data_IF_574424852454
#
_entry.id   IF_574424852454
#
_cell.length_a   1.000
_cell.length_b   1.000
_cell.length_c   1.000
_cell.angle_alpha   90.00
_cell.angle_beta   90.00
_cell.angle_gamma   90.00
#
_symmetry.space_group_name_H-M   'P 1'
#
loop_
_entity.id
_entity.type
_entity.pdbx_description
1 polymer ?
#
# COMPACT_ATOMS: atom_id res chain seq x y z
N UNK A 1 -36.77 -38.46 -20.43
CA UNK A 1 -37.36 -37.80 -19.97
C UNK A 1 -37.14 -37.06 -18.49
N UNK A 2 -36.76 -37.73 -17.91
CA UNK A 2 -36.18 -37.20 -15.84
C UNK A 2 -34.45 -37.05 -16.22
N UNK A 3 -33.64 -37.61 -17.23
CA UNK A 3 -32.47 -37.15 -17.31
C UNK A 3 -32.36 -35.68 -17.90
N UNK A 4 -33.26 -35.63 -18.65
CA UNK A 4 -33.32 -34.34 -19.77
C UNK A 4 -33.74 -32.98 -18.52
N UNK A 5 -35.07 -33.20 -17.34
CA UNK A 5 -35.45 -32.26 -16.85
C UNK A 5 -33.92 -32.00 -15.85
N UNK A 6 -33.21 -32.86 -15.11
CA UNK A 6 -31.81 -32.91 -14.36
C UNK A 6 -30.44 -32.33 -15.13
N UNK A 7 -30.65 -31.80 -16.66
CA UNK A 7 -29.51 -31.51 -17.15
C UNK A 7 -30.20 -30.38 -17.21
N UNK A 8 -31.40 -29.83 -17.39
CA UNK A 8 -32.11 -28.32 -17.19
C UNK A 8 -31.82 -27.12 -15.87
N UNK A 9 -31.95 -28.04 -14.66
CA UNK A 9 -31.89 -27.82 -13.70
C UNK A 9 -30.23 -27.65 -13.05
N UNK A 10 -29.26 -28.26 -14.01
CA UNK A 10 -28.01 -27.86 -13.56
C UNK A 10 -27.16 -26.44 -14.22
N UNK A 11 -27.64 -26.29 -15.62
CA UNK A 11 -27.55 -24.76 -16.15
C UNK A 11 -28.11 -23.67 -15.42
N UNK A 12 -29.10 -23.88 -14.58
CA UNK A 12 -29.63 -22.89 -13.91
C UNK A 12 -28.95 -22.36 -12.13
N UNK A 13 -28.09 -23.54 -12.05
CA UNK A 13 -27.21 -23.46 -11.10
C UNK A 13 -26.25 -22.27 -11.11
N UNK A 14 -25.62 -21.83 -12.44
CA UNK A 14 -24.82 -21.28 -12.79
C UNK A 14 -24.95 -19.52 -13.42
N UNK A 15 -26.02 -18.95 -12.68
CA UNK A 15 -25.79 -17.27 -12.61
C UNK A 15 -25.31 -16.92 -12.36
N UNK A 16 -23.74 -16.05 -13.36
CA UNK A 16 -22.92 -15.24 -12.85
C UNK A 16 -23.73 -14.76 -11.72
N UNK A 17 -22.78 -14.96 -10.90
CA UNK A 17 -23.23 -13.29 -9.43
C UNK A 17 -22.74 -12.10 -10.07
N UNK A 18 -23.57 -11.68 -10.32
CA UNK A 18 -23.46 -9.63 -10.85
C UNK A 18 -21.82 -9.22 -10.37
N UNK A 19 -20.89 -9.05 -11.55
CA UNK A 19 -19.75 -8.43 -11.13
C UNK A 19 -19.96 -7.29 -10.30
N UNK A 20 -19.49 -6.67 -9.23
CA UNK A 20 -19.68 -5.50 -8.44
C UNK A 20 -19.32 -4.50 -9.16
N UNK A 21 -20.05 -4.16 -10.15
CA UNK A 21 -19.62 -3.08 -11.35
C UNK A 21 -20.03 -1.81 -10.56
N UNK A 22 -18.64 -1.00 -9.46
CA UNK A 22 -19.03 0.61 -9.15
C UNK A 22 -18.51 1.28 -10.18
N UNK A 23 -18.82 2.16 -10.53
CA UNK A 23 -18.37 3.23 -11.57
C UNK A 23 -16.76 4.39 -10.76
N UNK A 24 -16.96 4.67 -9.54
CA UNK A 24 -15.93 5.44 -8.81
C UNK A 24 -16.58 4.36 -7.36
N UNK A 25 -14.67 4.43 -6.37
CA UNK A 25 -14.68 4.51 -4.97
C UNK A 25 -13.84 5.74 -4.69
N UNK A 26 -14.25 6.22 -3.34
CA UNK A 26 -13.86 7.57 -2.48
C UNK A 26 -12.25 7.40 -1.67
N UNK A 27 -11.45 8.06 -2.30
CA UNK A 27 -10.05 7.29 -1.61
C UNK A 27 -10.01 8.42 -0.83
N UNK A 28 -10.44 9.96 -0.59
CA UNK A 28 -10.21 10.55 0.75
C UNK A 28 -11.90 11.46 0.33
N UNK A 29 -11.84 12.58 1.58
CA UNK A 29 -12.98 13.52 2.23
C UNK A 29 -12.80 14.44 3.07
N UNK A 30 -12.56 15.64 2.42
CA UNK A 30 -13.04 16.41 3.75
C UNK A 30 -14.59 16.78 3.72
N UNK A 31 -14.78 17.62 5.30
CA UNK A 31 -16.10 18.55 4.70
C UNK A 31 -17.62 17.28 4.55
N UNK A 32 -18.54 18.32 4.67
CA UNK A 32 -19.72 17.15 4.45
C UNK A 32 -19.64 16.86 3.31
N UNK A 33 -19.86 15.63 2.49
CA UNK A 33 -20.05 15.14 1.18
C UNK A 33 -21.56 14.25 1.62
N UNK A 34 -22.36 14.23 0.86
CA UNK A 34 -23.68 13.41 0.58
C UNK A 34 -23.78 12.30 -0.57
N UNK A 35 -24.78 11.44 -0.56
CA UNK A 35 -24.90 10.51 -1.94
C UNK A 35 -26.61 10.21 -1.46
N UNK A 36 -26.81 10.10 -2.84
CA UNK A 36 -27.55 9.62 -2.95
C UNK A 36 -28.09 8.00 -3.88
N UNK A 37 -27.79 7.34 -3.38
CA UNK A 37 -27.62 5.52 -3.70
C UNK A 37 -28.78 4.91 -4.59
N UNK A 38 -28.32 5.00 -6.07
CA UNK A 38 -29.38 4.13 -7.03
C UNK A 38 -30.78 5.46 -7.20
N UNK A 39 -30.55 6.63 -7.11
CA UNK A 39 -32.05 7.52 -7.18
C UNK A 39 -32.91 7.66 -6.47
N UNK A 40 -32.33 6.81 -4.83
CA UNK A 40 -32.98 6.94 -3.41
C UNK A 40 -33.02 8.60 -3.54
N UNK A 41 -34.18 9.26 -2.95
CA UNK A 41 -34.14 10.71 -2.50
C UNK A 41 -33.64 10.88 -0.83
N UNK A 42 -33.45 9.81 0.14
CA UNK A 42 -32.48 9.42 0.84
C UNK A 42 -30.90 10.73 0.73
N UNK A 43 -30.41 11.17 1.15
CA UNK A 43 -29.18 11.70 1.69
C UNK A 43 -27.95 11.11 2.26
N UNK A 44 -27.49 10.21 2.50
CA UNK A 44 -26.49 9.67 3.02
C UNK A 44 -25.21 10.21 3.38
N UNK A 45 -24.68 10.07 3.92
CA UNK A 45 -22.88 10.10 4.66
C UNK A 45 -21.95 9.70 3.48
N UNK A 46 -20.98 10.27 2.43
CA UNK A 46 -20.31 9.77 1.28
C UNK A 46 -19.14 9.49 2.79
N UNK A 47 -18.21 8.29 2.55
CA UNK A 47 -17.56 7.83 3.40
C UNK A 47 -16.36 7.39 2.46
N UNK A 48 -14.75 7.20 2.26
CA UNK A 48 -14.07 6.58 2.04
C UNK A 48 -13.85 4.99 2.07
N UNK A 49 -13.65 4.74 0.79
CA UNK A 49 -13.56 3.13 0.66
C UNK A 49 -15.19 2.99 0.21
N UNK A 50 -16.55 3.89 0.33
CA UNK A 50 -17.58 3.78 -0.35
C UNK A 50 -17.30 3.61 -2.24
N UNK A 51 -18.11 2.51 -2.15
CA UNK A 51 -18.13 2.43 -4.18
C UNK A 51 -19.80 3.04 -4.70
N UNK A 52 -18.89 3.94 -5.52
CA UNK A 52 -20.34 4.58 -6.54
C UNK A 52 -20.69 4.10 -7.60
N UNK A 53 -22.12 4.02 -8.26
CA UNK A 53 -22.40 3.33 -8.90
C UNK A 53 -23.40 4.50 -10.16
N UNK A 54 -23.39 4.21 -11.55
CA UNK A 54 -23.42 4.78 -12.25
C UNK A 54 -24.81 5.71 -12.01
N UNK A 55 -26.54 5.33 -11.34
CA UNK A 55 -27.03 6.15 -11.22
C UNK A 55 -27.03 7.02 -9.36
N UNK A 56 -25.91 6.95 -9.34
CA UNK A 56 -25.27 7.81 -7.82
C UNK A 56 -25.44 9.12 -8.08
N UNK A 57 -25.82 9.86 -6.91
CA UNK A 57 -25.51 11.52 -7.00
C UNK A 57 -25.26 11.88 -5.43
N UNK A 58 -23.63 12.79 -6.34
CA UNK A 58 -22.97 13.30 -4.75
C UNK A 58 -23.35 15.36 -4.50
N UNK A 59 -23.52 15.20 -3.33
CA UNK A 59 -23.69 16.68 -2.98
C UNK A 59 -22.60 17.00 -2.24
N UNK A 60 -21.91 17.93 -2.51
CA UNK A 60 -20.82 18.52 -1.94
C UNK A 60 -21.21 19.71 -1.58
N UNK A 61 -20.86 20.24 -0.43
CA UNK A 61 -20.96 21.71 0.50
C UNK A 61 -19.80 22.10 0.19
N UNK A 62 -19.41 23.65 0.78
CA UNK A 62 -18.52 24.39 0.26
C UNK A 62 -17.76 24.27 1.03
N UNK A 63 -16.54 24.14 0.73
CA UNK A 63 -15.30 23.99 1.68
C UNK A 63 -14.86 22.43 1.85
N UNK A 64 -15.77 21.65 0.84
CA UNK A 64 -15.85 20.21 1.09
C UNK A 64 -15.12 19.44 0.05
N UNK A 65 -14.22 18.47 -0.09
CA UNK A 65 -13.06 17.37 -0.90
C UNK A 65 -13.83 16.38 -1.04
N UNK A 66 -13.96 15.95 -2.36
CA UNK A 66 -13.72 14.09 -2.70
C UNK A 66 -12.90 14.10 -3.59
N UNK A 67 -11.67 13.01 -3.34
CA UNK A 67 -10.88 12.01 -4.31
C UNK A 67 -11.80 11.13 -4.75
N UNK A 68 -12.19 10.88 -6.17
CA UNK A 68 -12.47 9.88 -6.75
C UNK A 68 -11.28 8.94 -7.36
N UNK A 69 -11.99 7.72 -7.46
CA UNK A 69 -11.02 6.76 -8.60
C UNK A 69 -12.14 6.04 -9.50
N UNK A 70 -12.18 6.35 -10.91
CA UNK A 70 -12.84 5.09 -11.71
C UNK A 70 -12.42 4.06 -11.47
N UNK A 71 -13.04 3.21 -11.85
CA UNK A 71 -12.87 1.86 -12.19
C UNK A 71 -12.01 1.55 -13.22
N UNK A 72 -11.75 2.13 -14.06
CA UNK A 72 -10.44 2.14 -15.22
C UNK A 72 -9.17 2.61 -14.59
N UNK A 73 -9.58 3.17 -13.31
CA UNK A 73 -8.27 4.10 -12.75
C UNK A 73 -7.80 5.75 -12.57
N UNK A 74 -8.32 5.99 -13.65
CA UNK A 74 -8.51 7.47 -13.77
C UNK A 74 -9.15 7.94 -12.74
N UNK A 75 -8.53 9.40 -12.46
CA UNK A 75 -8.94 9.84 -10.49
C UNK A 75 -9.64 11.39 -10.97
N UNK A 76 -10.64 11.59 -10.50
CA UNK A 76 -11.09 12.73 -10.06
C UNK A 76 -11.09 13.46 -8.70
N UNK A 77 -10.80 14.87 -8.60
CA UNK A 77 -10.90 15.54 -7.50
C UNK A 77 -12.05 16.41 -7.36
N UNK A 78 -13.09 16.74 -6.42
CA UNK A 78 -14.22 17.40 -6.66
C UNK A 78 -13.88 18.31 -5.64
N UNK A 79 -13.77 20.13 -5.90
CA UNK A 79 -13.99 20.71 -4.48
C UNK A 79 -14.68 22.33 -4.96
N UNK A 80 -15.63 22.12 -5.53
CA UNK A 80 -16.65 22.82 -5.72
C UNK A 80 -17.82 22.03 -5.24
N UNK A 81 -18.53 23.42 -4.75
CA UNK A 81 -19.79 22.79 -4.35
C UNK A 81 -20.81 22.80 -5.28
N UNK A 82 -21.93 21.87 -4.95
CA UNK A 82 -22.74 20.94 -5.94
C UNK A 82 -22.92 19.90 -5.51
N UNK A 83 -24.04 19.47 -7.06
CA UNK A 83 -24.49 18.22 -7.44
C UNK A 83 -23.85 17.54 -8.16
N UNK A 84 -23.46 16.60 -8.32
CA UNK A 84 -22.49 15.65 -9.19
C UNK A 84 -23.13 14.07 -9.65
N UNK A 85 -24.14 14.22 -11.10
CA UNK A 85 -23.98 12.93 -11.34
C UNK A 85 -22.59 11.47 -11.86
N UNK A 86 -22.97 10.59 -11.07
CA UNK A 86 -21.84 9.57 -11.13
C UNK A 86 -21.83 9.18 -12.88
N UNK A 87 -22.59 8.93 -13.31
CA UNK A 87 -22.75 8.78 -15.20
C UNK A 87 -22.11 9.75 -15.95
N UNK A 88 -22.17 11.29 -15.36
CA UNK A 88 -21.89 12.68 -16.10
C UNK A 88 -20.28 12.36 -15.47
N UNK A 89 -19.80 12.33 -14.67
CA UNK A 89 -18.45 12.54 -13.98
C UNK A 89 -17.84 11.23 -14.86
N UNK A 90 -18.39 10.00 -14.96
CA UNK A 90 -18.09 9.03 -15.82
C UNK A 90 -17.54 9.05 -17.50
N UNK A 91 -18.67 9.78 -18.37
CA UNK A 91 -18.32 9.92 -19.36
C UNK A 91 -17.09 10.79 -19.64
N UNK A 92 -16.63 12.03 -19.06
CA UNK A 92 -15.33 12.65 -18.95
C UNK A 92 -14.12 11.89 -18.86
N UNK A 93 -14.37 10.57 -18.52
CA UNK A 93 -12.82 9.50 -18.61
C UNK A 93 -12.94 9.05 -19.72
N UNK A 94 -13.57 8.32 -20.33
CA UNK A 94 -13.89 7.10 -21.68
C UNK A 94 -12.81 7.60 -22.56
N UNK A 95 -11.59 6.94 -22.52
CA UNK A 95 -10.53 7.14 -23.50
C UNK A 95 -10.07 5.48 -22.95
N UNK A 96 -10.37 4.63 -24.18
CA UNK A 96 -10.05 3.11 -24.55
C UNK A 96 -8.05 2.92 -24.10
N UNK A 97 -7.81 2.95 -23.19
CA UNK A 97 -6.63 2.08 -22.65
C UNK A 97 -6.60 1.23 -21.95
N UNK A 98 -5.71 -0.38 -22.88
CA UNK A 98 -5.81 -1.00 -21.63
C UNK A 98 -4.67 -0.84 -20.35
N UNK A 99 -5.06 -1.19 -19.23
CA UNK A 99 -4.30 -0.35 -18.00
C UNK A 99 -4.14 -1.60 -17.05
N UNK A 100 -3.03 -1.62 -16.36
CA UNK A 100 -3.07 -2.86 -15.76
C UNK A 100 -3.51 -1.93 -14.06
N UNK A 101 -3.80 -0.94 -13.92
CA UNK A 101 -4.24 -0.27 -12.59
C UNK A 101 -5.70 -0.53 -12.24
N UNK A 102 -6.74 -1.15 -12.92
CA UNK A 102 -7.52 -1.81 -12.78
C UNK A 102 -7.48 -3.22 -11.69
N UNK A 103 -6.67 -3.69 -11.99
CA UNK A 103 -6.04 -5.04 -10.92
C UNK A 103 -5.26 -4.24 -9.69
N UNK A 104 -4.82 -3.33 -9.43
CA UNK A 104 -4.28 -2.40 -8.58
C UNK A 104 -5.82 -2.06 -7.67
N UNK A 105 -6.30 -1.23 -8.49
CA UNK A 105 -7.60 -0.58 -7.61
C UNK A 105 -8.36 -1.67 -7.21
N UNK A 106 -8.59 -3.04 -7.58
CA UNK A 106 -9.10 -4.52 -7.31
C UNK A 106 -8.57 -4.53 -5.81
N UNK A 107 -7.19 -4.86 -5.95
CA UNK A 107 -6.43 -5.09 -4.59
C UNK A 107 -6.77 -3.83 -4.05
N UNK A 108 -6.61 -2.64 -4.01
CA UNK A 108 -6.57 -1.58 -2.94
C UNK A 108 -8.64 -1.55 -2.49
N UNK A 109 -8.97 -1.94 -3.01
CA UNK A 109 -11.07 -1.42 -3.18
C UNK A 109 -12.04 -2.83 -3.17
N UNK A 110 -11.00 -4.05 -3.63
CA UNK A 110 -12.32 -4.88 -4.17
C UNK A 110 -12.34 -5.65 -3.01
N UNK A 111 -11.20 -6.08 -2.26
CA UNK A 111 -11.31 -6.80 -0.64
C UNK A 111 -12.35 -5.68 -0.51
N UNK A 112 -13.36 -5.69 -0.04
CA UNK A 112 -14.86 -4.68 0.61
C UNK A 112 -14.12 -4.80 2.27
N UNK A 113 -13.24 -5.47 2.72
CA UNK A 113 -12.80 -5.18 4.28
C UNK A 113 -11.57 -4.32 4.42
N UNK A 114 -10.97 -4.20 3.40
CA UNK A 114 -9.04 -3.51 3.83
C UNK A 114 -8.92 -1.76 4.29
N UNK A 115 -9.27 -1.53 3.01
CA UNK A 115 -9.33 0.29 3.03
C UNK A 115 -10.45 0.35 4.56
N UNK A 116 -11.73 -0.25 4.35
CA UNK A 116 -12.90 0.18 5.01
C UNK A 116 -12.78 -0.07 6.79
N UNK A 117 -12.05 -1.21 6.70
CA UNK A 117 -11.29 -1.67 7.97
C UNK A 117 -10.37 -1.07 8.56
N UNK A 118 -9.05 -0.98 7.94
CA UNK A 118 -7.86 0.05 7.82
C UNK A 118 -8.05 1.41 8.59
N UNK A 119 -9.42 2.26 8.07
CA UNK A 119 -9.85 3.59 8.10
C UNK A 119 -10.89 3.36 9.45
N UNK A 120 -12.14 2.63 9.68
CA UNK A 120 -12.93 2.43 10.35
C UNK A 120 -12.31 1.82 11.76
N UNK A 121 -10.99 0.79 11.66
CA UNK A 121 -10.78 0.03 12.37
C UNK A 121 -9.72 1.12 13.27
N UNK A 122 -10.19 1.84 13.89
CA UNK A 122 -9.03 2.46 15.28
C UNK A 122 -8.71 1.46 16.11
N UNK A 123 -8.57 -0.06 15.60
CA UNK A 123 -7.89 -0.88 16.25
C UNK A 123 -7.00 -1.37 15.48
N UNK A 124 -6.52 -1.37 14.22
CA UNK A 124 -5.26 -1.77 13.82
C UNK A 124 -3.77 -1.17 14.39
N UNK A 125 -4.01 -0.61 15.30
CA UNK A 125 -2.64 -1.15 16.62
C UNK A 125 -2.92 -2.13 17.40
N UNK A 126 -4.39 -2.67 17.31
CA UNK A 126 -4.16 -4.13 18.20
C UNK A 126 -3.92 -5.58 17.26
N UNK A 127 -4.44 -5.27 16.31
CA UNK A 127 -4.49 -6.51 15.24
C UNK A 127 -2.95 -6.55 14.60
N UNK A 128 -2.31 -6.08 14.42
CA UNK A 128 -0.76 -5.86 13.64
C UNK A 128 0.03 -6.18 14.86
N UNK A 129 -0.05 -5.93 15.98
CA UNK A 129 0.39 -6.65 17.42
C UNK A 129 -0.04 -8.10 17.53
N UNK A 130 -0.92 -8.66 17.45
CA UNK A 130 -1.22 -10.05 17.66
C UNK A 130 -0.60 -11.17 16.83
N UNK A 131 0.04 -10.86 15.14
CA UNK A 131 0.42 -11.69 14.74
C UNK A 131 1.62 -12.38 14.82
N UNK A 132 2.20 -11.56 15.47
CA UNK A 132 3.79 -12.21 15.76
C UNK A 132 3.92 -12.16 17.52
N UNK A 133 3.03 -12.42 18.33
CA UNK A 133 3.36 -12.81 19.53
C UNK A 133 3.03 -14.56 19.49
N UNK A 134 4.44 -14.51 19.08
CA UNK A 134 4.79 -16.10 19.39
C UNK A 134 5.07 -16.29 21.12
N UNK A 135 3.68 -16.79 22.06
CA UNK A 135 3.87 -16.89 23.08
C UNK A 135 5.27 -18.17 23.60
N UNK A 136 6.35 -17.42 23.62
CA UNK A 136 7.61 -17.38 23.73
C UNK A 136 8.60 -16.83 24.92
N UNK A 137 8.99 -17.45 25.26
CA UNK A 137 9.83 -16.90 26.81
C UNK A 137 10.10 -15.61 26.34
N UNK A 138 9.95 -14.62 27.54
CA UNK A 138 10.63 -13.17 26.89
C UNK A 138 12.59 -13.42 26.67
N UNK A 139 12.53 -13.83 25.62
CA UNK A 139 13.85 -13.73 25.00
C UNK A 139 14.45 -12.35 25.14
N UNK A 140 15.53 -11.74 25.70
CA UNK A 140 16.21 -10.31 25.14
C UNK A 140 16.66 -10.87 24.10
N UNK A 141 16.12 -9.55 22.97
CA UNK A 141 15.76 -10.14 21.46
C UNK A 141 16.34 -8.93 21.08
N UNK A 142 16.79 -8.08 20.08
CA UNK A 142 17.05 -7.08 19.53
C UNK A 142 15.93 -6.43 18.53
N UNK A 143 15.09 -5.97 18.46
CA UNK A 143 14.05 -5.49 17.43
C UNK A 143 14.61 -5.02 16.53
N UNK A 144 14.61 -5.31 15.29
CA UNK A 144 14.56 -4.74 13.71
C UNK A 144 13.33 -3.73 13.34
N UNK A 145 13.78 -2.03 13.24
CA UNK A 145 13.37 -1.37 13.29
C UNK A 145 12.52 -0.97 11.95
N UNK A 146 13.45 -1.70 10.96
CA UNK A 146 13.38 -1.25 9.36
C UNK A 146 12.20 -2.80 9.02
N UNK A 147 11.68 -2.20 7.61
CA UNK A 147 11.09 -3.27 7.30
C UNK A 147 11.52 -4.33 7.15
N UNK A 148 10.66 -5.62 7.77
CA UNK A 148 11.38 -6.94 7.46
C UNK A 148 12.00 -7.47 6.34
N UNK A 149 10.88 -7.13 5.05
CA UNK A 149 11.30 -7.21 3.81
C UNK A 149 11.31 -5.95 2.60
N UNK A 150 12.58 -5.34 2.14
CA UNK A 150 12.47 -4.48 1.18
C UNK A 150 12.90 -4.99 -0.12
N UNK A 151 12.89 -3.89 -0.91
CA UNK A 151 13.28 -3.86 -2.29
C UNK A 151 13.84 -2.66 -3.03
N UNK A 152 14.93 -2.73 -3.58
CA UNK A 152 15.24 -1.50 -3.48
C UNK A 152 15.88 -0.80 -5.23
N UNK A 153 15.42 0.15 -5.51
CA UNK A 153 15.83 1.08 -7.11
C UNK A 153 17.01 1.55 -6.97
N UNK A 154 17.14 2.11 -5.51
CA UNK A 154 18.56 3.12 -5.12
C UNK A 154 19.94 2.00 -4.85
N UNK A 155 21.04 2.14 -5.26
CA UNK A 155 22.06 1.41 -4.74
C UNK A 155 22.18 1.12 -2.97
N UNK A 156 21.86 2.06 -2.28
CA UNK A 156 21.82 2.39 -0.60
C UNK A 156 20.62 1.68 -0.54
N UNK A 157 21.18 0.95 1.00
CA UNK A 157 20.02 0.90 2.29
C UNK A 157 20.34 1.20 3.23
N UNK A 158 19.67 1.61 4.14
CA UNK A 158 19.91 2.29 5.86
C UNK A 158 19.03 0.97 6.55
N UNK A 159 19.10 -0.06 7.39
CA UNK A 159 18.50 -0.35 8.55
C UNK A 159 19.07 -0.21 9.39
N UNK A 160 18.40 -0.18 10.38
CA UNK A 160 17.60 0.39 11.48
C UNK A 160 17.33 -1.15 12.48
N UNK A 161 18.04 -0.80 13.91
CA UNK A 161 17.27 -2.02 15.20
C UNK A 161 17.56 -0.93 16.50
N UNK A 162 16.80 -1.78 17.07
CA UNK A 162 16.40 -1.18 18.91
C UNK A 162 17.61 -1.18 19.11
N UNK A 163 17.85 0.21 20.06
CA UNK A 163 18.89 0.08 21.29
C UNK A 163 18.97 -0.93 22.09
N UNK A 164 19.52 -1.98 22.55
CA UNK A 164 19.47 -2.76 23.59
C UNK A 164 20.31 -2.21 25.10
N UNK A 165 19.33 -2.58 25.97
CA UNK A 165 19.66 -1.68 27.73
C UNK A 165 20.69 -2.00 27.95
N UNK A 166 21.65 -2.48 27.75
CA UNK A 166 23.14 -2.45 27.88
C UNK A 166 24.10 -1.50 27.15
N UNK A 167 24.99 -1.47 27.45
CA UNK A 167 26.31 -0.32 26.76
C UNK A 167 26.78 -1.42 25.87
N UNK A 168 25.65 -1.66 24.73
CA UNK A 168 25.80 -2.68 23.59
C UNK A 168 26.48 -2.22 22.39
N UNK A 169 27.87 -2.57 22.30
CA UNK A 169 28.40 -2.61 20.83
C UNK A 169 27.85 -3.85 20.20
N UNK A 170 27.02 -3.69 18.45
CA UNK A 170 26.68 -4.62 17.75
C UNK A 170 27.38 -4.99 16.46
N UNK A 171 27.16 -6.66 16.15
CA UNK A 171 27.79 -7.10 14.80
C UNK A 171 26.67 -6.84 14.06
N UNK A 172 26.99 -6.36 12.84
CA UNK A 172 26.05 -6.46 11.59
C UNK A 172 26.45 -7.57 10.97
N UNK A 173 25.53 -8.49 10.41
CA UNK A 173 25.66 -9.70 9.66
C UNK A 173 24.91 -9.89 8.22
N UNK A 174 25.80 -9.87 7.66
CA UNK A 174 25.12 -9.70 6.13
C UNK A 174 25.32 -11.38 5.28
N UNK A 175 24.32 -11.89 4.88
CA UNK A 175 24.45 -13.10 4.28
C UNK A 175 23.50 -13.21 3.14
N UNK A 176 24.16 -14.49 1.94
CA UNK A 176 23.59 -14.87 1.22
C UNK A 176 22.46 -15.65 1.24
N UNK A 177 21.55 -16.38 0.26
CA UNK A 177 20.67 -17.14 0.20
C UNK A 177 21.37 -18.67 0.61
N UNK A 178 22.20 -18.87 0.76
CA UNK A 178 23.31 -20.08 1.02
C UNK A 178 23.71 -20.17 2.69
N UNK A 179 23.79 -18.77 3.01
CA UNK A 179 24.10 -18.62 4.56
C UNK A 179 25.47 -18.46 4.72
N UNK A 180 26.04 -18.23 3.55
CA UNK A 180 27.39 -17.61 2.95
C UNK A 180 27.64 -15.98 3.79
N UNK A 181 28.58 -15.78 4.73
CA UNK A 181 28.74 -14.42 4.91
C UNK A 181 29.43 -13.88 4.18
N UNK A 182 28.85 -12.54 4.15
CA UNK A 182 29.37 -11.42 2.91
C UNK A 182 29.63 -10.46 3.53
N UNK A 183 29.45 -9.72 4.43
CA UNK A 183 29.65 -8.72 5.05
C UNK A 183 29.38 -9.25 6.74
N UNK A 184 30.58 -8.74 7.58
CA UNK A 184 30.87 -8.52 8.81
C UNK A 184 31.03 -6.75 9.47
N UNK A 185 30.31 -6.31 10.01
CA UNK A 185 30.90 -4.96 11.00
C UNK A 185 30.57 -4.65 12.29
N UNK A 186 31.35 -4.23 13.25
CA UNK A 186 30.88 -3.78 14.43
C UNK A 186 30.74 -2.40 14.39
N UNK A 187 29.83 -2.19 15.30
CA UNK A 187 28.92 -0.86 14.74
C UNK A 187 28.84 -0.35 16.60
N UNK A 188 28.59 1.11 17.00
CA UNK A 188 28.05 1.81 18.24
C UNK A 188 26.93 2.29 18.20
N UNK A 189 26.44 2.42 16.77
CA UNK A 189 25.47 3.00 16.45
C UNK A 189 23.83 1.98 16.55
N UNK A 190 23.03 1.96 16.26
CA UNK A 190 21.57 1.46 16.08
C UNK A 190 21.59 1.97 14.63
N UNK A 191 21.92 2.16 13.63
CA UNK A 191 21.77 2.48 12.28
C UNK A 191 23.01 2.02 11.22
N UNK A 192 22.18 1.05 10.56
CA UNK A 192 24.33 1.20 9.24
C UNK A 192 23.65 1.45 7.78
N UNK A 193 23.88 1.86 7.17
CA UNK A 193 23.93 2.65 5.26
C UNK A 193 24.64 1.69 4.37
N UNK A 194 24.80 0.77 3.39
CA UNK A 194 25.21 0.07 2.91
C UNK A 194 25.00 0.31 1.69
N UNK A 195 25.84 0.41 0.85
CA UNK A 195 25.55 0.65 -0.65
C UNK A 195 26.28 -0.66 -1.68
N UNK A 196 25.49 -1.10 -2.51
CA UNK A 196 25.88 -2.33 -3.24
C UNK A 196 26.75 -2.53 -4.23
N UNK A 197 27.08 -1.29 -4.43
CA UNK A 197 28.42 -1.74 -5.40
C UNK A 197 29.70 -1.49 -4.82
N UNK A 198 29.94 -0.73 -3.51
CA UNK A 198 31.30 -0.77 -2.01
C UNK A 198 30.98 -2.45 -2.19
N UNK A 199 29.95 -3.21 -1.27
CA UNK A 199 29.78 -4.50 -1.18
C UNK A 199 29.91 -5.51 -1.99
N UNK A 200 30.07 -4.79 -3.19
CA UNK A 200 29.70 -6.15 -4.36
C UNK A 200 28.99 -6.98 -4.82
N UNK A 201 27.50 -6.57 -4.35
CA UNK A 201 26.33 -7.46 -4.03
C UNK A 201 25.65 -7.13 -5.17
N UNK A 202 25.30 -8.42 -6.19
CA UNK A 202 24.63 -8.68 -7.34
C UNK A 202 22.81 -7.97 -6.91
N UNK A 203 22.68 -7.87 -7.97
CA UNK A 203 21.40 -7.14 -8.02
C UNK A 203 20.72 -8.87 -8.18
N UNK A 204 19.22 -8.67 -8.39
CA UNK A 204 18.20 -9.56 -8.13
C UNK A 204 18.69 -10.65 -7.24
N UNK A 205 19.58 -10.30 -6.02
CA UNK A 205 19.65 -11.43 -4.99
C UNK A 205 18.84 -11.12 -4.25
N UNK A 206 18.21 -11.98 -2.85
CA UNK A 206 17.65 -11.51 -1.61
C UNK A 206 19.15 -11.95 -1.23
N UNK A 207 19.76 -10.60 -0.07
CA UNK A 207 20.59 -10.29 1.41
C UNK A 207 19.74 -10.27 2.68
N UNK A 208 20.44 -11.54 3.77
CA UNK A 208 19.85 -11.82 4.73
C UNK A 208 20.54 -11.01 5.86
N UNK A 209 20.17 -10.03 6.64
CA UNK A 209 20.77 -9.19 7.68
C UNK A 209 20.31 -9.53 9.13
N UNK A 210 20.98 -9.71 10.03
CA UNK A 210 20.80 -9.83 11.44
C UNK A 210 22.23 -9.31 12.07
N UNK A 211 21.18 -8.68 13.30
CA UNK A 211 22.39 -7.68 14.62
C UNK A 211 22.43 -8.78 15.54
N UNK A 212 23.47 -8.71 16.16
CA UNK A 212 24.08 -9.70 17.25
C UNK A 212 24.77 -8.66 18.38
N UNK A 213 24.43 -9.10 19.58
CA UNK A 213 25.41 -7.75 20.50
C UNK A 213 26.15 -8.48 20.64
N UNK A 214 27.41 -7.82 20.29
CA UNK A 214 28.70 -8.46 20.57
C UNK A 214 29.47 -8.67 21.55
N UNK A 215 28.75 -8.29 23.08
CA UNK A 215 28.96 -8.89 24.33
C UNK A 215 28.53 -10.16 24.48
N UNK A 216 27.43 -10.88 23.61
CA UNK A 216 26.94 -11.74 23.84
C UNK A 216 26.07 -12.13 22.88
N UNK A 217 26.49 -12.70 21.71
CA UNK A 217 26.19 -12.80 20.26
C UNK A 217 24.72 -14.09 20.42
N UNK A 218 24.37 -14.32 21.68
CA UNK A 218 23.13 -15.28 21.49
C UNK A 218 22.06 -14.28 21.79
N UNK A 219 22.53 -12.95 21.85
CA UNK A 219 21.51 -11.89 22.25
C UNK A 219 21.48 -11.69 20.28
N UNK A 220 20.84 -11.82 19.80
CA UNK A 220 20.01 -11.27 18.30
C UNK A 220 19.23 -10.83 18.15
N UNK A 221 18.87 -10.53 16.50
CA UNK A 221 17.77 -10.09 16.34
C UNK A 221 17.13 -11.04 15.40
N UNK A 222 15.73 -10.70 15.12
CA UNK A 222 15.39 -11.66 13.88
C UNK A 222 15.94 -11.58 12.71
N UNK A 223 15.93 -12.06 11.66
CA UNK A 223 16.33 -11.85 10.61
C UNK A 223 15.57 -10.96 9.78
N UNK A 224 16.34 -9.78 9.05
CA UNK A 224 15.72 -8.86 8.10
C UNK A 224 16.33 -8.86 6.28
N UNK A 225 16.14 -9.29 5.59
CA UNK A 225 15.92 -9.22 4.08
C UNK A 225 15.94 -7.82 3.14
N UNK A 226 16.74 -8.00 2.44
CA UNK A 226 17.03 -6.56 1.40
C UNK A 226 17.23 -7.13 -0.15
N UNK A 227 16.55 -6.38 -1.36
CA UNK A 227 17.27 -7.29 -2.60
C UNK A 227 17.27 -5.64 -3.43
N UNK A 228 18.29 -5.73 -3.83
CA UNK A 228 18.64 -4.61 -4.78
C UNK A 228 18.63 -5.33 -6.30
N UNK A 229 17.63 -4.28 -6.66
CA UNK A 229 17.24 -4.38 -8.10
C UNK A 229 17.80 -4.25 -9.52
N UNK A 230 18.09 -5.13 -10.46
CA UNK A 230 19.05 -5.05 -11.62
C UNK A 230 18.55 -3.94 -12.36
N UNK A 231 19.31 -3.14 -13.27
CA UNK A 231 19.05 -2.15 -14.07
C UNK A 231 18.12 -2.59 -15.00
N UNK A 232 17.84 -3.95 -15.36
CA UNK A 232 16.65 -4.20 -15.94
C UNK A 232 14.85 -4.28 -15.61
N UNK A 233 15.46 -4.73 -14.41
CA UNK A 233 14.09 -4.29 -13.73
C UNK A 233 13.55 -3.36 -13.15
N UNK A 234 14.77 -2.20 -13.17
CA UNK A 234 14.74 -0.96 -12.46
C UNK A 234 13.74 -0.45 -14.09
N UNK A 235 14.14 -0.50 -14.52
CA UNK A 235 14.08 -0.07 -16.30
C UNK A 235 12.57 -0.47 -16.82
N UNK A 236 11.80 -1.92 -16.37
CA UNK A 236 10.69 -2.39 -16.08
C UNK A 236 9.86 -1.28 -15.24
N UNK A 237 10.15 -1.12 -14.14
CA UNK A 237 9.30 -0.89 -13.11
C UNK A 237 9.00 0.93 -13.25
N UNK A 238 9.85 1.57 -14.15
CA UNK A 238 9.78 2.92 -14.58
C UNK A 238 9.11 3.08 -15.63
N UNK A 239 8.94 2.26 -16.86
CA UNK A 239 8.35 1.90 -17.87
C UNK A 239 6.57 1.99 -17.62
N UNK A 240 6.27 0.91 -16.42
CA UNK A 240 5.33 0.30 -15.79
C UNK A 240 4.62 1.78 -14.81
N UNK A 241 5.64 2.31 -14.01
CA UNK A 241 5.09 3.93 -13.19
C UNK A 241 4.44 4.99 -14.36
N UNK A 242 5.66 5.22 -15.63
CA UNK A 242 5.70 5.75 -16.58
C UNK A 242 3.91 5.72 -17.02
N UNK A 243 3.42 4.60 -17.82
CA UNK A 243 2.27 3.91 -18.30
C UNK A 243 1.10 4.91 -17.15
N UNK A 244 1.52 4.29 -15.74
CA UNK A 244 0.41 4.03 -15.40
C UNK A 244 0.03 5.51 -14.73
N UNK A 245 1.22 6.67 -14.69
CA UNK A 245 0.70 8.60 -14.93
C UNK A 245 0.06 8.81 -15.95
N UNK A 246 0.30 8.14 -16.53
CA UNK A 246 -0.93 8.23 -18.20
C UNK A 246 -1.72 8.24 -18.17
N UNK A 247 -1.81 6.53 -17.35
CA UNK A 247 -3.73 5.84 -17.24
C UNK A 247 -4.67 6.30 -16.33
N UNK A 248 -3.78 7.33 -15.44
CA UNK A 248 -4.28 8.34 -13.94
C UNK A 248 -4.99 9.54 -14.64
N UNK A 249 -4.53 9.69 -15.98
CA UNK A 249 -4.49 11.36 -16.17
C UNK A 249 -3.38 12.15 -16.27
N UNK A 250 -2.36 11.24 -15.90
CA UNK A 250 -0.72 12.40 -16.74
C UNK A 250 -0.89 13.16 -15.28
N UNK A 251 -1.87 13.65 -14.45
CA UNK A 251 -1.63 14.85 -13.86
C UNK A 251 -1.13 14.29 -11.90
N UNK A 252 -0.56 15.09 -11.45
CA UNK A 252 0.17 14.51 -10.29
C UNK A 252 -0.50 15.32 -9.02
N UNK A 253 -1.58 14.17 -8.74
CA UNK A 253 -2.43 15.08 -7.69
C UNK A 253 -2.45 13.83 -6.64
N UNK A 254 -3.27 14.61 -4.93
CA UNK A 254 -3.18 13.79 -3.96
C UNK A 254 -4.16 12.45 -4.49
N UNK A 255 -4.57 12.29 -5.02
CA UNK A 255 -4.96 10.86 -5.49
C UNK A 255 -4.30 9.94 -6.37
N UNK A 256 -3.91 10.65 -7.15
CA UNK A 256 -2.76 9.66 -7.89
C UNK A 256 -1.24 9.81 -7.14
N UNK A 257 -0.84 10.15 -6.10
CA UNK A 257 -0.02 9.94 -5.32
C UNK A 257 -0.14 9.06 -4.68
N UNK A 258 -1.21 8.81 -3.68
CA UNK A 258 -1.86 7.70 -2.88
C UNK A 258 -2.05 6.09 -3.83
N UNK A 259 -2.41 6.14 -5.51
CA UNK A 259 -2.43 5.06 -6.02
C UNK A 259 -0.90 4.72 -5.91
N UNK A 260 0.51 5.40 -6.66
CA UNK A 260 1.80 5.37 -7.10
C UNK A 260 2.03 4.35 -5.82
N UNK A 261 1.96 5.51 -4.46
CA UNK A 261 2.30 4.48 -3.13
C UNK A 261 1.80 3.04 -3.02
N UNK A 262 0.49 2.66 -3.36
CA UNK A 262 -0.19 1.40 -3.18
C UNK A 262 0.34 0.84 -3.88
N UNK A 263 0.76 1.06 -5.54
CA UNK A 263 1.72 0.31 -6.07
C UNK A 263 3.06 -0.31 -5.56
N UNK A 264 3.57 0.82 -5.22
CA UNK A 264 4.84 0.71 -4.73
C UNK A 264 5.18 -0.49 -3.40
N UNK A 265 4.18 -0.16 -2.70
CA UNK A 265 3.92 -1.37 -1.23
C UNK A 265 3.67 -2.17 -2.38
N UNK A 266 2.68 -2.98 -2.98
CA UNK A 266 2.15 -4.12 -3.24
C UNK A 266 3.71 -4.94 -3.95
N UNK A 267 4.47 -3.81 -4.53
CA UNK A 267 6.05 -4.30 -4.92
C UNK A 267 7.20 -4.45 -3.66
N UNK A 268 6.95 -4.13 -2.66
CA UNK A 268 7.95 -4.15 -1.64
C UNK A 268 8.86 -2.71 -1.98
N UNK A 269 8.27 -2.11 -2.50
CA UNK A 269 8.91 -0.83 -2.93
C UNK A 269 9.05 0.40 -1.71
N UNK A 270 9.58 -0.09 -0.48
CA UNK A 270 8.76 0.93 0.61
C UNK A 270 9.13 2.42 0.22
N UNK A 271 10.59 2.17 0.00
CA UNK A 271 10.90 3.58 0.24
C UNK A 271 10.55 4.77 -0.80
N UNK A 272 9.73 4.29 -2.10
CA UNK A 272 8.81 5.03 -2.83
C UNK A 272 7.60 5.27 -2.81
N UNK A 273 7.23 3.89 -1.55
CA UNK A 273 5.90 3.99 -1.27
C UNK A 273 5.84 5.21 -0.17
N UNK A 274 6.36 4.85 0.75
CA UNK A 274 6.86 6.68 1.71
C UNK A 274 6.82 7.78 1.20
N UNK A 275 7.45 7.51 0.04
CA UNK A 275 8.03 9.51 -0.47
C UNK A 275 6.08 9.65 -1.47
N UNK A 276 5.59 8.68 -1.52
CA UNK A 276 4.67 8.96 -2.55
C UNK A 276 3.18 9.05 -1.60
N UNK A 277 3.31 8.64 -0.63
CA UNK A 277 2.70 8.88 0.95
C UNK A 277 3.02 10.24 1.33
N UNK A 278 3.63 10.68 1.48
CA UNK A 278 3.95 12.17 1.82
C UNK A 278 3.83 13.06 1.11
N UNK A 279 4.31 12.81 -0.20
CA UNK A 279 3.73 13.62 -1.20
C UNK A 279 2.30 14.07 -1.65
N UNK A 280 1.58 12.68 -0.98
CA UNK A 280 -0.14 13.44 -1.30
C UNK A 280 -0.67 13.63 -0.07
N UNK A 281 0.21 13.68 1.13
CA UNK A 281 -0.50 14.52 2.43
C UNK A 281 0.29 16.20 2.41
N UNK A 282 1.26 15.96 1.54
CA UNK A 282 1.60 17.61 1.71
C UNK A 282 0.95 18.45 0.46
N UNK A 283 0.42 17.43 -0.97
CA UNK A 283 -0.63 17.53 -1.77
C UNK A 283 -2.28 18.84 -0.94
N UNK A 284 -2.34 17.61 -0.04
CA UNK A 284 -3.20 17.44 0.62
C UNK A 284 -3.69 17.63 1.75
N UNK A 285 -3.25 18.18 3.13
CA UNK A 285 -2.70 18.47 4.39
C UNK A 285 -4.00 18.30 5.21
N UNK A 286 -5.29 18.61 5.00
CA UNK A 286 -6.60 18.84 5.27
C UNK A 286 -7.05 17.78 5.17
N UNK A 287 -6.89 16.73 3.97
CA UNK A 287 -7.46 15.06 3.82
C UNK A 287 -6.70 14.19 4.98
N UNK A 288 -7.34 13.87 6.46
CA UNK A 288 -6.80 13.25 7.33
C UNK A 288 -6.56 11.83 6.52
N UNK A 289 -7.56 11.56 5.87
CA UNK A 289 -7.53 9.91 5.27
C UNK A 289 -6.47 9.77 4.67
N UNK A 290 -5.59 10.63 4.00
CA UNK A 290 -3.83 10.38 3.31
C UNK A 290 -3.30 10.13 4.46
N UNK A 291 -3.37 10.68 5.95
CA UNK A 291 -2.55 10.15 6.83
C UNK A 291 -2.55 9.14 7.35
N UNK A 292 -4.30 8.48 7.83
CA UNK A 292 -4.32 7.58 8.39
C UNK A 292 -4.12 5.81 7.20
N UNK A 293 -4.11 6.36 5.94
CA UNK A 293 -3.95 5.53 5.08
C UNK A 293 -2.34 5.23 4.64
N UNK A 294 -1.38 6.43 5.14
CA UNK A 294 0.21 6.20 5.72
C UNK A 294 0.38 6.03 6.72
N UNK A 295 -0.48 5.69 7.88
CA UNK A 295 0.14 5.42 9.21
C UNK A 295 -0.16 3.80 8.87
N UNK A 296 -1.29 3.41 8.14
CA UNK A 296 -1.39 2.02 8.49
C UNK A 296 -0.08 1.13 7.65
N UNK A 297 0.23 1.73 6.13
CA UNK A 297 1.21 1.72 5.42
C UNK A 297 2.26 1.10 6.44
N UNK A 298 2.48 2.16 7.18
CA UNK A 298 4.18 1.46 8.12
C UNK A 298 3.73 0.56 9.12
N UNK A 299 2.48 0.47 9.75
CA UNK A 299 2.27 -0.65 10.11
C UNK A 299 2.48 -2.39 9.63
N UNK A 300 1.83 -1.83 8.38
CA UNK A 300 1.94 -3.23 7.27
C UNK A 300 3.76 -3.28 6.81
N UNK A 301 4.20 -2.36 6.91
CA UNK A 301 5.51 -2.49 6.38
C UNK A 301 6.51 -2.54 7.86
N UNK A 302 5.93 -2.51 8.64
CA UNK A 302 7.19 -2.64 10.09
C UNK A 302 7.59 -1.45 10.36
N UNK A 303 7.07 -0.22 9.97
CA UNK A 303 7.80 1.21 9.96
C UNK A 303 7.97 1.68 11.47
N UNK A 304 8.79 1.60 12.13
CA UNK A 304 8.42 2.09 13.63
C UNK A 304 9.53 3.72 13.77
N UNK A 305 8.99 4.05 12.83
CA UNK A 305 9.93 6.12 12.99
C UNK A 305 8.91 6.74 12.67
#
# INVERSE_FOLDING_TARGET
MKVLFLLLFIVLLFQPLPAQNYEFCVLGKVGTALVQFNGNKDWSELKTGDQLKRNDVISLKDNSYIGLVHSTGKTIELRQSGEYKISKLAVDLLENTTSMLPNLIEVIFGKKSDIKDILESKQSKKVFSKGAIERSIEIEQITILSPKKIILISDDVTLFWSKFPSEGKYEIKISDRFNKLIFSRAVDDTTISLNQKELKLDGDQYYFWRVNLLTNPEIMSDEGYFLFLSDKRIAEIKKNVEQMKKDIGGKETSVSKIILAFYYENNLLVNEADKEFREAIDLSPDVADYKDLYDAFKMRMNIRR
#
